data_IF_123103758800
#
_entry.id   IF_123103758800
#
_cell.length_a   1.000
_cell.length_b   1.000
_cell.length_c   1.000
_cell.angle_alpha   90.00
_cell.angle_beta   90.00
_cell.angle_gamma   90.00
#
_symmetry.space_group_name_H-M   'P 1'
#
loop_
_entity.id
_entity.type
_entity.pdbx_description
1 polymer ?
#
# COMPACT_ATOMS: atom_id res chain seq x y z
N UNK A 1 -12.15 -11.98 22.29
CA UNK A 1 -10.98 -12.67 22.25
C UNK A 1 -10.27 -11.00 21.73
N UNK A 2 -9.53 -10.23 22.43
CA UNK A 2 -9.00 -9.36 21.68
C UNK A 2 -7.40 -9.51 21.08
N UNK A 3 -6.91 -10.10 20.15
CA UNK A 3 -5.55 -10.87 20.25
C UNK A 3 -4.29 -9.74 20.20
N UNK A 4 -5.03 -8.40 19.67
CA UNK A 4 -3.56 -7.43 19.97
C UNK A 4 -5.06 -6.30 20.62
N UNK A 5 -4.23 -6.17 21.74
CA UNK A 5 -5.30 -5.01 22.98
C UNK A 5 -5.10 -3.94 22.52
N UNK A 6 -6.17 -3.25 22.37
CA UNK A 6 -5.51 -1.38 21.90
C UNK A 6 -5.57 -0.38 23.02
N UNK A 7 -4.59 0.20 22.92
CA UNK A 7 -4.55 1.39 23.79
C UNK A 7 -5.34 2.91 22.80
N UNK A 8 -5.63 3.78 23.74
CA UNK A 8 -6.24 4.84 23.47
C UNK A 8 -5.32 5.94 22.79
N UNK A 9 -5.69 6.22 21.29
CA UNK A 9 -4.72 6.93 20.66
C UNK A 9 -3.98 5.64 20.03
N UNK A 10 -4.03 4.87 19.77
CA UNK A 10 -3.69 3.99 18.62
C UNK A 10 -5.05 3.66 17.88
N UNK A 11 -4.77 3.63 16.52
CA UNK A 11 -5.25 3.09 15.22
C UNK A 11 -5.00 2.21 14.17
N UNK A 12 -5.78 1.37 13.91
CA UNK A 12 -5.42 -0.12 12.92
C UNK A 12 -5.90 0.38 12.15
N UNK A 13 -5.03 0.03 11.00
CA UNK A 13 -5.62 -0.19 9.45
C UNK A 13 -5.76 -1.52 9.30
N UNK A 14 -6.50 -2.03 7.74
CA UNK A 14 -7.28 -2.74 7.62
C UNK A 14 -5.96 -4.29 7.79
N UNK A 15 -6.43 -5.36 8.01
CA UNK A 15 -5.90 -6.13 8.46
C UNK A 15 -5.61 -7.11 6.80
N UNK A 16 -4.28 -7.60 7.05
CA UNK A 16 -3.77 -8.45 5.69
C UNK A 16 -3.65 -9.72 6.01
N UNK A 17 -3.86 -10.59 5.41
CA UNK A 17 -3.50 -11.98 5.57
C UNK A 17 -2.49 -12.13 4.38
N UNK A 18 -1.15 -12.52 5.25
CA UNK A 18 0.14 -13.67 4.57
C UNK A 18 1.10 -14.19 4.91
N UNK A 19 1.22 -15.32 4.33
CA UNK A 19 1.90 -16.29 4.93
C UNK A 19 1.41 -17.00 6.04
N UNK A 20 0.22 -17.01 6.32
CA UNK A 20 -0.45 -17.81 7.59
C UNK A 20 -0.44 -16.78 9.01
N UNK A 21 -0.05 -15.64 8.59
CA UNK A 21 -0.14 -14.39 9.41
C UNK A 21 -0.88 -13.06 8.95
N UNK A 22 -1.53 -12.73 9.85
CA UNK A 22 -2.15 -11.46 9.88
C UNK A 22 -1.44 -10.73 10.23
N UNK A 23 -1.23 -9.21 9.14
CA UNK A 23 0.07 -8.12 8.76
C UNK A 23 -1.07 -7.03 9.34
N UNK A 24 -0.66 -6.07 10.05
CA UNK A 24 -1.69 -4.77 11.01
C UNK A 24 -0.24 -3.72 10.69
N UNK A 25 -1.13 -2.58 10.45
CA UNK A 25 -0.47 -1.20 10.06
C UNK A 25 -1.37 -0.42 12.08
N UNK A 26 -0.44 -0.02 12.85
CA UNK A 26 -1.45 0.32 13.84
C UNK A 26 -0.19 1.61 13.96
N UNK A 27 -1.37 3.03 13.95
CA UNK A 27 -0.60 4.35 14.08
C UNK A 27 -0.68 4.73 15.26
N UNK A 28 0.28 4.65 16.47
CA UNK A 28 0.48 5.31 18.00
C UNK A 28 1.04 6.68 18.10
N UNK A 29 -0.21 7.58 18.15
CA UNK A 29 -0.15 8.64 18.29
C UNK A 29 0.50 9.25 19.74
N UNK A 30 0.06 8.62 20.88
CA UNK A 30 0.83 9.19 22.36
C UNK A 30 2.58 8.75 21.75
N UNK A 31 3.03 7.54 21.16
CA UNK A 31 4.27 7.50 21.33
C UNK A 31 5.14 7.77 19.61
N UNK A 32 3.72 8.88 19.10
CA UNK A 32 4.08 9.45 17.72
C UNK A 32 5.18 8.14 16.93
N UNK A 33 4.57 6.87 16.57
CA UNK A 33 5.13 6.00 15.46
C UNK A 33 3.81 5.56 14.80
N UNK A 34 4.48 4.43 13.77
CA UNK A 34 3.88 3.63 12.74
C UNK A 34 4.39 2.34 13.26
N UNK A 35 3.55 1.76 13.57
CA UNK A 35 4.46 -0.10 14.02
C UNK A 35 3.48 -1.08 12.48
N UNK A 36 4.70 -1.72 12.04
CA UNK A 36 4.08 -2.95 11.10
C UNK A 36 4.06 -3.77 12.09
N UNK A 37 2.85 -4.79 12.53
CA UNK A 37 3.26 -6.10 13.59
C UNK A 37 2.16 -6.96 12.43
N UNK A 38 3.37 -8.09 12.88
CA UNK A 38 2.42 -9.89 12.17
C UNK A 38 2.01 -10.51 13.95
N UNK A 39 1.01 -10.87 13.44
CA UNK A 39 0.04 -11.85 14.26
C UNK A 39 -0.05 -13.19 13.62
N UNK A 40 0.27 -14.23 14.43
CA UNK A 40 0.85 -15.62 14.09
C UNK A 40 -1.00 -15.95 14.75
N UNK A 41 -1.83 -16.43 14.43
CA UNK A 41 -3.05 -17.02 14.85
C UNK A 41 -3.07 -18.45 15.68
N UNK A 42 -2.01 -19.45 15.00
CA UNK A 42 -1.52 -20.57 15.39
C UNK A 42 -0.91 -20.30 17.51
N UNK A 43 -0.01 -19.96 16.99
CA UNK A 43 1.04 -19.41 17.93
C UNK A 43 0.07 -17.98 18.93
N UNK A 44 -0.57 -17.56 18.47
CA UNK A 44 -1.09 -16.05 19.28
C UNK A 44 -0.32 -15.31 18.93
N UNK A 45 1.89 -15.25 19.07
CA UNK A 45 2.69 -14.66 19.15
C UNK A 45 2.21 -13.29 18.05
N UNK A 46 2.65 -12.38 18.91
CA UNK A 46 2.89 -10.97 18.38
C UNK A 46 3.97 -10.49 17.95
N UNK A 47 4.31 -10.24 17.02
CA UNK A 47 6.25 -9.48 16.08
C UNK A 47 6.00 -8.45 15.87
N UNK A 48 6.88 -7.03 16.10
CA UNK A 48 6.86 -5.77 15.13
C UNK A 48 7.69 -6.12 13.91
N UNK A 49 7.55 -6.07 12.90
CA UNK A 49 8.21 -6.20 11.84
C UNK A 49 9.01 -4.72 11.53
N UNK A 50 8.19 -3.70 11.64
CA UNK A 50 8.75 -2.61 11.69
C UNK A 50 8.38 -1.30 12.53
N UNK A 51 9.15 -0.59 12.89
CA UNK A 51 8.87 1.11 13.57
C UNK A 51 9.18 1.66 13.13
N UNK A 52 8.38 2.35 12.34
CA UNK A 52 8.42 4.12 12.07
C UNK A 52 8.33 5.36 12.39
N UNK A 53 9.01 6.32 12.68
CA UNK A 53 8.75 7.71 13.23
C UNK A 53 7.31 8.23 12.38
N UNK A 54 6.21 8.43 13.33
CA UNK A 54 5.26 9.69 12.61
C UNK A 54 5.36 10.72 11.39
N UNK A 55 6.75 11.38 12.02
CA UNK A 55 6.96 12.40 11.25
C UNK A 55 7.60 12.27 9.93
N UNK A 56 7.81 10.63 9.57
CA UNK A 56 7.80 10.03 7.74
C UNK A 56 6.67 10.43 7.19
N UNK A 57 5.57 10.98 7.53
CA UNK A 57 4.51 10.94 7.17
C UNK A 57 3.78 12.44 7.02
N UNK A 58 3.49 13.21 6.61
CA UNK A 58 2.74 14.28 6.65
C UNK A 58 1.09 14.29 7.25
N UNK A 59 0.77 13.17 7.28
CA UNK A 59 -0.56 12.52 7.75
C UNK A 59 -1.01 11.16 7.43
N UNK A 60 -1.81 10.57 8.65
CA UNK A 60 -1.99 8.83 8.44
C UNK A 60 -3.34 8.74 7.42
N UNK A 61 -3.43 9.29 6.83
CA UNK A 61 -4.44 9.25 5.47
C UNK A 61 -4.00 8.69 4.64
N UNK A 62 -4.93 7.76 3.40
CA UNK A 62 -4.44 7.38 2.65
C UNK A 62 -3.34 5.85 2.99
N UNK A 63 -3.02 5.81 3.71
CA UNK A 63 -1.63 4.89 4.73
C UNK A 63 -1.88 3.46 4.29
N UNK A 64 -1.72 2.76 3.52
CA UNK A 64 -1.96 0.97 2.94
C UNK A 64 -0.66 0.49 2.84
N UNK A 65 -0.77 -0.72 3.69
CA UNK A 65 0.03 -2.33 3.28
C UNK A 65 -0.10 -3.00 2.36
N UNK A 66 0.60 -3.15 1.41
CA UNK A 66 0.65 -4.00 0.54
C UNK A 66 2.03 -4.80 0.51
N UNK A 67 1.49 -6.03 -0.25
CA UNK A 67 1.89 -7.19 0.09
C UNK A 67 3.15 -7.54 -1.11
N UNK A 68 4.32 -8.18 -1.27
CA UNK A 68 4.80 -9.17 -2.58
C UNK A 68 5.32 -7.93 -2.96
N UNK A 69 5.96 -7.12 -2.69
CA UNK A 69 6.63 -7.18 -1.55
C UNK A 69 6.15 -6.51 -0.08
N UNK A 70 6.30 -6.35 1.01
CA UNK A 70 5.79 -5.78 1.88
C UNK A 70 6.07 -4.78 1.76
N UNK A 71 5.11 -3.60 1.51
CA UNK A 71 5.28 -2.27 2.04
C UNK A 71 4.65 -1.35 2.52
N UNK A 72 5.05 -0.50 2.89
CA UNK A 72 3.83 1.02 3.74
C UNK A 72 3.81 2.20 2.57
N UNK A 73 3.00 2.06 2.10
CA UNK A 73 2.51 3.59 1.17
C UNK A 73 1.55 4.45 1.18
N UNK A 74 1.59 5.43 1.29
CA UNK A 74 0.99 6.48 1.42
C UNK A 74 0.85 7.31 0.01
N UNK A 75 -0.94 7.43 -0.67
CA UNK A 75 -1.13 8.16 -1.52
C UNK A 75 -1.73 9.41 -1.45
N UNK A 76 -0.87 10.26 -1.44
CA UNK A 76 -1.54 11.93 -1.19
C UNK A 76 -2.27 12.32 -1.51
N UNK A 77 -3.13 13.40 -2.01
CA UNK A 77 -3.93 14.09 -2.79
C UNK A 77 -3.66 15.13 -3.67
N UNK A 78 -2.05 15.16 -3.45
CA UNK A 78 -1.11 16.13 -3.96
C UNK A 78 0.07 15.27 -5.49
N UNK A 79 -0.76 14.20 -5.74
CA UNK A 79 -0.84 13.14 -6.88
C UNK A 79 0.78 12.98 -6.54
N UNK A 80 0.58 12.70 -5.38
CA UNK A 80 2.29 11.93 -5.34
C UNK A 80 2.17 10.21 -4.65
N UNK A 81 2.62 9.46 -4.78
CA UNK A 81 2.79 8.16 -4.26
C UNK A 81 4.22 8.03 -3.23
N UNK A 82 4.26 8.21 -2.26
CA UNK A 82 5.47 7.69 -1.06
C UNK A 82 4.98 6.62 -0.76
N UNK A 83 6.82 5.73 -1.04
CA UNK A 83 6.59 4.97 -0.33
C UNK A 83 7.60 4.88 1.13
N UNK A 84 6.64 4.26 2.31
CA UNK A 84 7.57 4.89 3.69
C UNK A 84 8.23 3.46 4.03
N UNK A 85 7.81 2.49 3.37
CA UNK A 85 8.89 1.34 4.12
C UNK A 85 8.56 0.03 2.91
N UNK A 86 9.88 -0.79 2.43
CA UNK A 86 10.90 -0.88 3.57
C UNK A 86 12.18 0.53 3.07
N UNK A 87 11.94 1.06 2.52
CA UNK A 87 12.65 2.94 2.40
C UNK A 87 11.90 3.61 1.26
N UNK A 88 12.24 5.08 1.72
CA UNK A 88 11.66 6.30 1.88
C UNK A 88 11.92 6.58 0.02
N UNK A 89 10.49 6.41 -0.77
CA UNK A 89 10.96 6.81 -2.40
C UNK A 89 9.17 7.78 -1.87
N UNK A 90 9.60 8.64 -3.25
CA UNK A 90 8.69 9.49 -3.62
C UNK A 90 8.32 9.77 -4.80
N UNK A 91 7.09 9.41 -5.72
CA UNK A 91 6.88 9.58 -7.40
C UNK A 91 5.47 10.56 -7.53
N UNK A 92 5.89 11.42 -8.43
CA UNK A 92 4.58 11.65 -8.80
C UNK A 92 3.68 11.05 -9.73
N UNK A 93 2.78 11.12 -9.59
CA UNK A 93 1.35 10.71 -10.54
C UNK A 93 0.94 11.48 -11.41
N UNK A 94 0.07 11.01 -11.83
CA UNK A 94 -0.90 11.97 -12.85
C UNK A 94 -2.20 11.78 -12.36
N UNK A 95 -3.30 12.62 -12.51
CA UNK A 95 -4.61 12.96 -12.69
C UNK A 95 -5.22 11.54 -12.33
N UNK A 96 -6.12 11.23 -11.41
CA UNK A 96 -6.46 10.10 -11.29
C UNK A 96 -6.05 9.01 -11.44
N UNK A 97 -4.43 9.04 -11.33
CA UNK A 97 -3.80 7.45 -10.77
C UNK A 97 -4.01 7.21 -9.39
N UNK A 98 -4.23 5.54 -9.64
CA UNK A 98 -4.24 4.99 -8.64
C UNK A 98 -3.08 3.75 -7.95
N UNK A 99 -2.58 3.71 -7.64
CA UNK A 99 -0.88 2.68 -6.88
C UNK A 99 -2.14 1.46 -6.65
N UNK A 100 -1.81 0.06 -7.62
CA UNK A 100 -2.07 -0.93 -7.10
C UNK A 100 -1.02 -1.85 -6.39
N UNK A 101 0.06 -2.42 -7.09
CA UNK A 101 1.01 -3.23 -6.94
C UNK A 101 2.32 -2.66 -7.57
N UNK A 102 3.20 -3.28 -6.37
CA UNK A 102 4.36 -3.29 -7.54
C UNK A 102 5.07 -4.79 -7.59
N UNK A 103 5.65 -5.10 -8.67
CA UNK A 103 6.08 -6.07 -9.25
C UNK A 103 7.95 -5.91 -9.87
N UNK A 104 8.58 -6.74 -9.03
CA UNK A 104 9.95 -6.66 -9.47
C UNK A 104 9.71 -5.42 -9.25
N UNK A 105 11.07 -4.43 -10.44
CA UNK A 105 11.11 -3.09 -10.14
C UNK A 105 9.91 -2.17 -11.27
N UNK A 106 8.90 -3.05 -11.39
CA UNK A 106 7.55 -2.46 -11.90
C UNK A 106 6.45 -1.68 -11.23
N UNK A 107 6.20 -0.83 -11.19
CA UNK A 107 4.91 -0.26 -9.98
C UNK A 107 3.72 -0.11 -11.57
N UNK A 108 2.34 -0.66 -10.73
CA UNK A 108 1.38 -0.71 -11.84
C UNK A 108 0.35 0.04 -10.75
N UNK A 109 -0.18 0.69 -11.89
CA UNK A 109 -1.57 1.79 -11.40
C UNK A 109 -2.36 1.53 -12.60
N UNK A 110 -3.81 2.12 -11.95
CA UNK A 110 -4.71 2.36 -13.06
C UNK A 110 -4.66 3.58 -12.94
N UNK A 111 -5.39 3.94 -13.96
CA UNK A 111 -5.91 5.11 -14.17
C UNK A 111 -7.47 5.19 -15.11
N UNK A 112 -8.09 6.38 -14.79
CA UNK A 112 -9.59 6.57 -16.22
C UNK A 112 -9.57 7.38 -16.70
N UNK A 113 -10.38 7.91 -18.03
CA UNK A 113 -10.58 8.78 -18.60
C UNK A 113 -12.03 9.28 -18.91
N UNK A 114 -13.08 10.04 -18.89
CA UNK A 114 -14.30 9.97 -19.60
C UNK A 114 -13.90 10.94 -20.94
N UNK A 115 -13.16 11.49 -21.23
CA UNK A 115 -13.18 12.02 -22.30
C UNK A 115 -12.30 11.77 -23.38
N UNK A 116 -12.32 11.70 -24.84
CA UNK A 116 -13.51 11.94 -25.69
C UNK A 116 -14.84 10.81 -24.77
N UNK A 117 -14.13 10.00 -24.66
CA UNK A 117 -14.93 8.28 -23.98
C UNK A 117 -14.62 7.80 -22.86
N UNK A 118 -15.51 6.97 -21.85
CA UNK A 118 -14.80 6.59 -21.02
C UNK A 118 -13.87 5.53 -20.86
N UNK A 119 -12.47 5.19 -20.75
CA UNK A 119 -11.44 4.28 -20.59
C UNK A 119 -11.06 4.47 -19.49
N UNK A 120 -10.31 3.15 -19.15
CA UNK A 120 -9.71 2.53 -18.14
C UNK A 120 -7.64 2.26 -18.90
N UNK A 121 -7.01 2.37 -18.17
CA UNK A 121 -6.00 2.49 -18.69
C UNK A 121 -4.89 2.09 -16.92
N UNK A 122 -4.36 0.93 -17.37
CA UNK A 122 -2.95 0.43 -16.74
C UNK A 122 -2.17 1.16 -17.12
N UNK A 123 -1.08 1.64 -16.11
CA UNK A 123 -0.15 2.49 -16.10
C UNK A 123 1.49 1.67 -15.50
N UNK A 124 2.25 1.76 -16.50
CA UNK A 124 3.27 0.60 -15.18
C UNK A 124 4.53 1.99 -15.81
N UNK A 125 5.31 1.53 -14.36
CA UNK A 125 6.43 2.61 -13.90
C UNK A 125 7.23 1.96 -13.28
N UNK A 126 8.74 2.00 -14.09
CA UNK A 126 9.37 2.39 -13.51
C UNK A 126 9.90 2.54 -11.96
N UNK A 127 9.79 1.53 -11.05
CA UNK A 127 10.39 1.42 -9.69
C UNK A 127 11.81 2.58 -9.19
N UNK A 128 12.60 2.33 -9.82
CA UNK A 128 13.78 3.20 -9.42
C UNK A 128 13.74 4.74 -9.78
N UNK A 129 13.16 5.00 -10.87
CA UNK A 129 13.25 6.38 -11.61
C UNK A 129 11.47 7.06 -11.21
N UNK A 130 10.69 6.36 -11.41
CA UNK A 130 9.04 6.68 -11.65
C UNK A 130 8.39 6.78 -12.75
N UNK A 131 9.39 7.06 -14.28
CA UNK A 131 9.07 6.84 -15.34
C UNK A 131 8.08 6.18 -15.89
N UNK A 132 6.99 6.36 -16.53
CA UNK A 132 6.31 5.99 -17.27
C UNK A 132 6.98 4.88 -18.48
N UNK A 133 7.04 3.33 -18.18
CA UNK A 133 7.38 2.63 -19.24
C UNK A 133 6.64 1.72 -19.97
N UNK A 134 5.08 1.74 -19.45
CA UNK A 134 3.59 1.41 -20.45
C UNK A 134 2.61 1.99 -20.36
N UNK A 135 1.42 2.05 -21.31
CA UNK A 135 0.40 2.24 -20.63
C UNK A 135 -0.67 0.79 -21.61
N UNK A 136 -1.49 0.25 -21.03
CA UNK A 136 -2.39 -0.69 -21.55
C UNK A 136 -3.47 -0.12 -20.95
N UNK A 137 -4.55 -0.54 -22.51
CA UNK A 137 -6.27 -0.47 -21.94
C UNK A 137 -6.29 -1.43 -20.93
N UNK A 138 -7.56 -1.08 -20.01
CA UNK A 138 -8.26 -2.00 -19.23
C UNK A 138 -7.91 -1.65 -17.82
N UNK A 139 -8.06 -2.93 -16.92
CA UNK A 139 -8.23 -2.98 -15.16
C UNK A 139 -7.19 -3.93 -14.88
N UNK A 140 -7.13 -3.68 -13.77
CA UNK A 140 -6.61 -5.09 -12.80
C UNK A 140 -7.31 -5.53 -12.16
N UNK A 141 -7.24 -7.23 -11.89
CA UNK A 141 -8.46 -7.69 -11.22
C UNK A 141 -8.02 -8.43 -10.38
N UNK A 142 -7.79 -8.44 -8.69
CA UNK A 142 -7.03 -9.21 -7.57
C UNK A 142 -7.56 -10.16 -7.70
N UNK A 143 -7.44 -11.63 -7.78
CA UNK A 143 -8.36 -12.94 -7.10
C UNK A 143 -8.53 -13.22 -5.76
N UNK A 144 -9.27 -13.75 -5.05
CA UNK A 144 -8.91 -14.22 -3.88
C UNK A 144 -8.47 -15.17 -3.28
N UNK A 145 -7.18 -15.81 -4.53
CA UNK A 145 -6.17 -16.67 -4.64
C UNK A 145 -4.67 -15.70 -4.25
N UNK A 146 -5.24 -14.33 -4.96
CA UNK A 146 -4.08 -13.33 -4.81
C UNK A 146 -3.33 -13.29 -6.30
N UNK A 147 -3.41 -14.07 -7.66
CA UNK A 147 -3.54 -14.02 -8.83
C UNK A 147 -4.03 -12.11 -9.36
N UNK A 148 -2.95 -11.53 -9.99
CA UNK A 148 -3.73 -10.59 -10.97
C UNK A 148 -3.48 -10.76 -12.43
N UNK A 149 -4.84 -10.37 -12.64
CA UNK A 149 -5.24 -10.40 -14.21
C UNK A 149 -5.48 -9.04 -15.05
N UNK A 150 -4.96 -9.05 -15.43
CA UNK A 150 -5.13 -7.84 -16.78
C UNK A 150 -6.10 -7.71 -17.68
N UNK A 151 -7.66 -7.27 -17.61
CA UNK A 151 -8.67 -7.28 -18.50
C UNK A 151 -8.85 -6.24 -19.06
N UNK A 152 -8.64 -6.11 -20.44
CA UNK A 152 -9.38 -5.29 -21.29
C UNK A 152 -10.46 -4.81 -22.26
#
# INVERSE_FOLDING_TARGET
>A
MEPIPSKKGQYFGRPLFYENKIILLVADFPEKQLRILSYDPETEAISTLATLPRSITKDCYNLQLKLSPLMLVRQGQDNTLEILFPMQKTYAMDLQESFRFRHGDELYFETWYEDPDYRDEIVIRDFHTGNVLKRLPGILMTTPGGDIWMLD
#
